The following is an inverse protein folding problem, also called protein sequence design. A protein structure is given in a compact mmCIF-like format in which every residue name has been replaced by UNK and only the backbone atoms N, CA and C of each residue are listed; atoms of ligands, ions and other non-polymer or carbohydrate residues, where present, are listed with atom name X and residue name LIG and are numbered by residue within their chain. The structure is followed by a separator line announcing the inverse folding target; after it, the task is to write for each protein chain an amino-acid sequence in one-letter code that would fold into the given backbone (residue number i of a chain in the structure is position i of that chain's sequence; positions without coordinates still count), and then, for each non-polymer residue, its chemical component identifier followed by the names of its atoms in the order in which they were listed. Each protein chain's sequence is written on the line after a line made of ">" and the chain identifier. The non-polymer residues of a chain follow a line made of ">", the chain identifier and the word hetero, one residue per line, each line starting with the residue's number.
data_IF_049736205409
#
_entry.id   IF_049736205409
#
_cell.length_a   1.000
_cell.length_b   1.000
_cell.length_c   1.000
_cell.angle_alpha   90.00
_cell.angle_beta   90.00
_cell.angle_gamma   90.00
#
_symmetry.space_group_name_H-M   'P 1'
#
loop_
_entity.id
_entity.type
_entity.pdbx_description
1 polymer ?
#
# COMPACT_ATOMS: atom_id res chain seq x y z
N UNK A 1 26.40 -3.38 -1.75
CA UNK A 1 25.38 -3.71 -2.00
C UNK A 1 23.84 -2.08 -2.06
N UNK A 2 23.56 -2.34 -2.58
CA UNK A 2 22.13 -1.37 -3.02
C UNK A 2 21.37 -1.46 -2.25
N UNK A 3 20.74 -0.82 -1.19
CA UNK A 3 19.58 -0.09 -0.08
C UNK A 3 18.66 -0.99 -0.49
N UNK A 4 18.25 -0.47 -1.95
CA UNK A 4 16.83 -0.27 -2.78
C UNK A 4 16.45 -1.43 -3.07
N UNK A 5 17.82 -2.50 -3.11
CA UNK A 5 17.07 -3.89 -3.64
C UNK A 5 16.42 -4.92 -2.16
N UNK A 6 16.43 -4.38 -0.99
CA UNK A 6 15.71 -5.15 0.01
C UNK A 6 14.28 -4.79 0.35
N UNK A 7 14.04 -5.28 0.28
CA UNK A 7 12.23 -5.16 0.86
C UNK A 7 12.02 -4.07 1.59
N UNK A 8 13.00 -3.44 2.73
CA UNK A 8 12.69 -2.16 3.41
C UNK A 8 12.81 -0.62 2.64
N UNK A 9 14.13 -0.97 1.36
CA UNK A 9 14.21 -0.28 0.48
C UNK A 9 13.26 -0.12 -0.35
N UNK A 10 12.85 -0.98 -1.06
CA UNK A 10 12.04 -0.86 -2.00
C UNK A 10 10.02 -0.36 -1.13
N UNK A 11 10.25 -0.56 0.08
CA UNK A 11 9.13 -0.11 0.38
C UNK A 11 9.31 1.15 0.74
N UNK A 12 10.49 2.11 1.15
CA UNK A 12 10.63 3.19 1.24
C UNK A 12 10.36 3.96 -0.16
N UNK A 13 10.71 3.96 -1.44
CA UNK A 13 10.53 3.54 -2.99
C UNK A 13 9.15 4.21 -2.83
N UNK A 14 8.32 3.51 -2.40
CA UNK A 14 6.83 3.31 -2.57
C UNK A 14 6.54 4.86 -1.65
N UNK A 15 6.90 4.77 -0.52
CA UNK A 15 6.27 5.56 0.80
C UNK A 15 6.23 7.24 0.58
N UNK A 16 8.02 7.05 -0.37
CA UNK A 16 8.43 8.41 -0.74
C UNK A 16 7.43 9.17 -1.70
N UNK A 17 6.88 8.19 -3.04
CA UNK A 17 6.18 8.66 -3.51
C UNK A 17 5.09 9.13 -3.27
N UNK A 18 4.17 8.65 -2.27
CA UNK A 18 3.40 9.25 -1.40
C UNK A 18 3.61 10.59 -0.77
N UNK A 19 4.60 11.06 -0.86
CA UNK A 19 4.95 12.05 -0.61
C UNK A 19 5.36 13.69 -1.35
N UNK A 20 5.97 12.71 -2.85
CA UNK A 20 6.48 12.93 -4.26
C UNK A 20 5.65 13.45 -5.17
N UNK A 21 4.10 12.28 -5.49
CA UNK A 21 3.17 12.36 -6.47
C UNK A 21 2.02 12.67 -5.67
N UNK A 22 0.90 13.03 -6.85
CA UNK A 22 -0.31 13.15 -6.58
C UNK A 22 -1.58 12.63 -6.58
N UNK A 23 -1.94 12.17 -5.62
CA UNK A 23 -3.01 11.10 -5.69
C UNK A 23 -4.51 11.71 -5.18
N UNK A 24 -5.27 10.91 -5.53
CA UNK A 24 -6.80 11.27 -5.18
C UNK A 24 -7.58 10.16 -4.76
N UNK A 25 -8.18 10.34 -3.86
CA UNK A 25 -9.42 9.41 -3.30
C UNK A 25 -10.70 9.89 -4.04
N UNK A 26 -10.59 9.20 -4.74
CA UNK A 26 -12.34 9.11 -5.88
C UNK A 26 -13.49 8.72 -5.46
N UNK A 27 -13.42 7.54 -4.44
CA UNK A 27 -14.60 6.60 -4.11
C UNK A 27 -14.15 6.10 -2.90
N UNK A 28 -15.09 5.76 -1.88
CA UNK A 28 -14.64 4.89 -0.78
C UNK A 28 -15.90 4.33 -1.01
N UNK A 29 -16.24 2.99 -0.25
CA UNK A 29 -17.36 2.69 0.43
C UNK A 29 -16.93 1.03 0.71
N UNK A 30 -17.95 0.58 1.89
CA UNK A 30 -17.98 -0.52 2.46
C UNK A 30 -18.58 -1.98 2.26
N UNK A 31 -18.00 -3.14 2.06
CA UNK A 31 -18.69 -4.08 1.54
C UNK A 31 -18.02 -5.45 1.90
N UNK A 32 -18.81 -6.53 2.32
CA UNK A 32 -18.89 -7.63 2.88
C UNK A 32 -17.10 -7.68 3.66
N UNK A 33 -17.17 -6.66 4.97
CA UNK A 33 -16.05 -6.62 5.76
C UNK A 33 -15.09 -6.13 4.95
N UNK A 34 -15.03 -5.68 4.10
CA UNK A 34 -13.54 -5.41 3.26
C UNK A 34 -14.03 -3.30 3.68
N UNK A 35 -12.50 -2.33 3.05
CA UNK A 35 -12.97 -1.39 2.65
C UNK A 35 -12.06 -1.13 1.45
N UNK A 36 -13.23 -0.63 0.41
CA UNK A 36 -13.07 -0.30 -1.13
C UNK A 36 -12.84 0.97 -1.68
N UNK A 37 -11.42 1.50 -1.70
CA UNK A 37 -10.88 3.09 -2.09
C UNK A 37 -10.21 2.71 -4.03
N UNK A 38 -11.66 3.75 -4.51
CA UNK A 38 -10.65 4.25 -5.65
C UNK A 38 -10.08 5.13 -5.62
N UNK A 39 -8.89 4.87 -6.14
CA UNK A 39 -7.77 6.21 -6.64
C UNK A 39 -7.24 6.11 -7.43
N UNK A 40 -6.90 7.72 -7.41
CA UNK A 40 -6.10 8.62 -9.02
C UNK A 40 -4.70 8.84 -8.40
N UNK A 41 -3.95 8.35 -9.58
CA UNK A 41 -2.24 9.39 -9.09
C UNK A 41 -2.67 10.12 -10.63
N UNK A 42 -1.08 10.64 -11.05
CA UNK A 42 -1.16 11.41 -12.09
C UNK A 42 -1.79 11.24 -13.04
N UNK A 43 -0.96 9.87 -13.51
CA UNK A 43 -1.25 9.33 -14.90
C UNK A 43 -2.72 9.08 -15.23
N UNK A 44 -3.43 9.59 -14.37
CA UNK A 44 -5.20 9.38 -14.71
C UNK A 44 -5.88 7.64 -14.78
N UNK A 45 -5.19 7.25 -14.53
CA UNK A 45 -5.48 5.36 -14.28
C UNK A 45 -5.99 5.36 -13.07
N UNK A 46 -7.16 4.81 -12.98
CA UNK A 46 -8.49 4.67 -11.38
C UNK A 46 -7.54 3.15 -11.62
N UNK A 47 -7.46 3.19 -9.62
CA UNK A 47 -6.90 1.76 -9.34
C UNK A 47 -8.06 1.94 -8.21
N UNK A 48 -8.24 0.55 -7.54
CA UNK A 48 -8.78 -0.32 -6.47
C UNK A 48 -7.79 -0.64 -5.51
N UNK A 49 -7.80 0.41 -4.53
CA UNK A 49 -7.47 -0.60 -2.75
C UNK A 49 -8.67 -1.19 -2.19
N UNK A 50 -8.22 -2.47 -1.96
CA UNK A 50 -9.13 -3.25 -1.19
C UNK A 50 -8.55 -3.79 0.38
N UNK A 51 -9.12 -3.08 1.76
CA UNK A 51 -8.86 -3.36 2.46
C UNK A 51 -9.29 -4.68 3.45
N UNK A 52 -9.27 -5.65 3.80
CA UNK A 52 -9.66 -7.09 4.24
C UNK A 52 -9.98 -6.40 5.56
N UNK A 53 -11.14 -6.53 6.20
CA UNK A 53 -10.69 -5.74 7.77
C UNK A 53 -10.39 -6.65 8.56
N UNK A 54 -10.80 -8.42 8.91
CA UNK A 54 -10.64 -9.36 9.67
C UNK A 54 -9.18 -9.45 9.26
N UNK A 55 -8.77 -9.98 8.05
CA UNK A 55 -7.48 -10.29 7.87
C UNK A 55 -6.41 -9.47 7.68
N UNK A 56 -6.70 -8.46 8.05
CA UNK A 56 -5.87 -6.99 8.03
C UNK A 56 -4.97 -7.42 7.03
N UNK A 57 -5.41 -7.41 5.43
CA UNK A 57 -4.83 -7.49 3.98
C UNK A 57 -4.89 -6.35 3.69
N UNK A 58 -3.95 -5.58 2.56
CA UNK A 58 -4.26 -4.42 1.82
C UNK A 58 -3.72 -5.03 0.34
N UNK A 59 -4.86 -4.49 -0.59
CA UNK A 59 -4.06 -4.93 -2.01
C UNK A 59 -4.70 -4.00 -2.66
N UNK A 60 -3.95 -4.02 -4.19
CA UNK A 60 -3.97 -2.66 -5.30
C UNK A 60 -4.42 -3.64 -6.29
N UNK A 61 -5.41 -3.39 -7.05
CA UNK A 61 -5.27 -3.87 -8.78
C UNK A 61 -4.14 -3.26 -9.90
N UNK A 62 -3.40 -2.01 -9.02
CA UNK A 62 -2.11 -1.57 -9.94
C UNK A 62 -1.18 -3.23 -10.82
N UNK A 63 -0.25 -2.39 -11.72
CA UNK A 63 0.88 -3.08 -12.13
C UNK A 63 1.59 -3.65 -11.10
N UNK A 64 2.10 -2.31 -10.96
CA UNK A 64 3.05 -3.12 -9.15
C UNK A 64 2.93 -3.69 -7.98
N UNK A 65 1.69 -3.40 -7.96
CA UNK A 65 1.18 -4.24 -6.42
C UNK A 65 1.02 -5.80 -7.31
N UNK A 66 0.27 -6.21 -9.15
CA UNK A 66 0.64 -7.50 -8.88
C UNK A 66 2.15 -8.01 -9.59
N UNK A 67 2.89 -7.33 -9.45
CA UNK A 67 4.38 -7.84 -10.06
C UNK A 67 5.35 -7.45 -9.20
N UNK A 68 5.94 -6.41 -9.12
CA UNK A 68 7.47 -6.13 -8.32
C UNK A 68 7.11 -6.19 -6.40
N UNK A 69 5.87 -5.11 -6.11
CA UNK A 69 5.59 -5.06 -4.74
C UNK A 69 5.33 -6.04 -4.45
N UNK A 70 4.47 -7.49 -5.19
CA UNK A 70 4.30 -8.63 -4.62
C UNK A 70 5.56 -9.19 -4.40
N UNK A 71 6.43 -9.63 -5.42
CA UNK A 71 7.55 -9.79 -5.99
C UNK A 71 8.62 -9.57 -4.03
N UNK A 72 8.81 -8.37 -4.12
CA UNK A 72 9.40 -7.83 -2.79
C UNK A 72 9.13 -7.58 -1.34
N UNK A 73 7.77 -7.92 -1.73
CA UNK A 73 6.75 -8.34 0.25
C UNK A 73 6.53 -7.22 0.21
N UNK A 74 6.08 -6.00 -0.20
CA UNK A 74 5.96 -4.86 0.09
C UNK A 74 4.17 -4.43 -0.41
N UNK A 75 4.26 -3.09 -0.09
CA UNK A 75 2.63 -2.76 -0.80
C UNK A 75 3.05 -1.35 -1.57
N UNK A 76 1.90 -1.19 -2.38
CA UNK A 76 2.44 -0.68 -3.60
C UNK A 76 2.15 0.77 -2.96
N UNK A 77 2.17 1.92 -3.96
CA UNK A 77 1.79 3.13 -3.30
C UNK A 77 0.97 3.48 -2.86
N UNK A 78 -0.10 3.00 -4.19
CA UNK A 78 -1.50 3.60 -3.68
C UNK A 78 -2.31 2.70 -2.40
N UNK A 79 -1.68 1.88 -2.07
CA UNK A 79 -1.55 1.24 -0.86
C UNK A 79 -1.45 1.95 0.10
N UNK A 80 -0.21 2.38 0.15
CA UNK A 80 0.55 3.67 0.84
C UNK A 80 -0.01 4.74 1.03
N UNK A 81 -0.83 5.06 0.26
CA UNK A 81 -1.76 6.96 0.38
C UNK A 81 -2.90 6.44 0.82
N UNK A 82 -3.20 5.08 0.97
CA UNK A 82 -4.34 5.00 1.64
C UNK A 82 -4.36 4.27 2.97
N UNK A 83 -3.04 4.04 3.45
CA UNK A 83 -2.82 3.76 4.87
C UNK A 83 -2.37 5.20 5.70
N UNK A 84 -1.48 6.04 5.00
CA UNK A 84 -1.08 7.37 5.25
C UNK A 84 -1.68 8.24 5.81
N UNK A 85 -2.76 8.31 4.44
CA UNK A 85 -3.35 9.89 4.20
C UNK A 85 -4.94 10.06 4.06
N UNK A 86 -5.34 8.45 4.00
CA UNK A 86 -6.83 8.71 3.81
C UNK A 86 -7.23 7.85 5.10
N UNK A 87 -6.88 6.76 5.64
CA UNK A 87 -6.61 6.21 6.99
C UNK A 87 -6.54 7.22 8.05
N UNK A 88 -4.76 7.29 7.47
CA UNK A 88 -4.42 8.20 8.87
C UNK A 88 -3.86 7.28 10.07
N UNK A 89 -3.99 6.47 10.04
CA UNK A 89 -3.40 5.18 10.49
C UNK A 89 -2.09 6.22 11.75
N UNK A 90 -2.08 6.07 13.07
CA UNK A 90 -1.24 6.68 13.95
C UNK A 90 0.07 6.24 14.13
N UNK A 91 0.14 6.07 13.25
CA UNK A 91 2.08 5.65 13.08
C UNK A 91 2.65 5.92 12.54
N UNK A 92 3.98 5.92 12.74
CA UNK A 92 5.18 6.67 12.26
C UNK A 92 5.62 5.82 11.22
N UNK A 93 6.31 6.37 9.84
CA UNK A 93 7.03 5.61 9.14
C UNK A 93 8.00 4.43 9.74
N UNK A 94 8.76 4.67 10.40
CA UNK A 94 9.91 3.66 11.15
C UNK A 94 8.84 2.44 11.92
N UNK A 95 7.97 2.16 12.04
CA UNK A 95 6.76 1.60 12.93
C UNK A 95 5.97 0.80 11.88
N UNK A 96 5.43 1.71 10.87
CA UNK A 96 5.23 0.91 9.57
C UNK A 96 6.09 0.04 9.04
N UNK A 97 7.45 0.43 8.45
CA UNK A 97 8.34 -0.36 8.25
C UNK A 97 8.48 -1.87 8.92
N UNK A 98 8.44 -1.80 10.50
CA UNK A 98 8.87 -2.65 11.13
C UNK A 98 7.72 -3.90 11.08
N UNK A 99 6.68 -3.16 11.35
CA UNK A 99 5.24 -4.11 10.95
C UNK A 99 5.44 -4.98 9.61
N UNK A 100 5.63 -4.40 8.29
CA UNK A 100 5.39 -4.94 7.40
C UNK A 100 6.37 -6.44 7.73
N UNK A 101 7.35 -6.64 8.75
CA UNK A 101 8.19 -7.99 8.97
C UNK A 101 7.16 -8.90 9.70
N UNK A 102 5.90 -8.35 9.74
CA UNK A 102 4.98 -9.55 10.15
C UNK A 102 3.54 -9.75 9.55
N UNK A 103 3.69 -8.96 8.70
CA UNK A 103 2.66 -8.97 7.32
C UNK A 103 3.23 -9.91 6.39
N UNK A 104 4.50 -10.28 6.10
CA UNK A 104 4.63 -11.21 5.77
C UNK A 104 4.48 -12.23 5.71
N UNK A 105 4.56 -12.32 7.19
CA UNK A 105 4.43 -13.70 7.21
C UNK A 105 3.07 -14.37 7.22
N UNK A 106 2.01 -13.42 7.46
CA UNK A 106 0.80 -13.50 7.36
C UNK A 106 0.13 -13.52 6.11
N UNK A 107 0.87 -12.69 5.05
CA UNK A 107 0.57 -12.82 3.38
C UNK A 107 0.79 -14.16 3.04
N UNK A 108 1.84 -14.89 3.46
CA UNK A 108 2.34 -15.84 2.53
C UNK A 108 1.58 -17.00 3.38
N UNK A 109 0.76 -16.91 4.52
CA UNK A 109 -0.05 -17.93 5.18
C UNK A 109 -1.28 -18.23 4.03
#
# INVERSE_FOLDING_TARGET
>A
MDLYFNKRGQQILRLDKVENESFYLLDKCEEDNKLIFKICGSTKNIYEVKLYLTSKRIFCNCPDSKSWARKYGVICKHCCFVVFKVLKLGFEKEQFLESLVFSDAQLDA
#
